data_IF_162308606695
#
_entry.id   IF_162308606695
#
_cell.length_a   1.000
_cell.length_b   1.000
_cell.length_c   1.000
_cell.angle_alpha   90.00
_cell.angle_beta   90.00
_cell.angle_gamma   90.00
#
_symmetry.space_group_name_H-M   'P 1'
#
loop_
_entity.id
_entity.type
_entity.pdbx_description
1 polymer ?
#
# COMPACT_ATOMS: atom_id res chain seq x y z
N UNK A 1 -6.06 50.76 -3.13
CA UNK A 1 -4.83 50.35 -3.07
C UNK A 1 -4.69 50.02 -4.86
N UNK A 2 -4.29 50.41 -5.62
CA UNK A 2 -4.22 50.86 -6.71
C UNK A 2 -3.55 49.28 -7.56
N UNK A 3 -4.43 48.88 -9.13
CA UNK A 3 -3.39 48.31 -9.82
C UNK A 3 -1.95 48.02 -9.78
N UNK A 4 -1.32 48.61 -9.65
CA UNK A 4 0.37 49.18 -9.59
C UNK A 4 0.88 47.84 -9.04
N UNK A 5 0.19 47.34 -7.89
CA UNK A 5 0.67 46.76 -6.74
C UNK A 5 0.63 45.22 -7.57
N UNK A 6 -0.10 44.54 -8.70
CA UNK A 6 -0.21 43.40 -9.04
C UNK A 6 0.44 43.04 -10.12
N UNK A 7 1.24 43.86 -10.24
CA UNK A 7 1.81 44.28 -11.84
C UNK A 7 3.12 43.98 -11.38
N UNK A 8 3.07 44.79 -10.70
CA UNK A 8 5.02 44.31 -9.94
C UNK A 8 5.16 43.30 -9.32
N UNK A 9 4.33 42.50 -8.62
CA UNK A 9 4.38 41.15 -8.36
C UNK A 9 4.26 40.24 -9.46
N UNK A 10 3.69 40.69 -10.20
CA UNK A 10 3.80 39.28 -11.64
C UNK A 10 5.49 39.43 -11.99
N UNK A 11 6.15 40.50 -11.89
CA UNK A 11 6.86 40.77 -12.79
C UNK A 11 8.24 40.13 -11.88
N UNK A 12 8.22 40.22 -10.84
CA UNK A 12 9.06 39.70 -9.82
C UNK A 12 9.15 38.15 -10.10
N UNK A 13 7.63 37.46 -10.12
CA UNK A 13 7.45 36.61 -10.60
C UNK A 13 8.22 35.52 -11.66
N UNK A 14 8.49 36.22 -12.42
CA UNK A 14 8.80 35.85 -13.61
C UNK A 14 10.26 35.93 -13.85
N UNK A 15 10.93 36.93 -12.78
CA UNK A 15 12.71 37.02 -13.02
C UNK A 15 13.00 36.14 -12.13
N UNK A 16 12.34 35.52 -11.03
CA UNK A 16 12.74 34.15 -10.35
C UNK A 16 12.47 32.82 -11.21
N UNK A 17 11.76 32.99 -12.20
CA UNK A 17 11.06 32.11 -12.51
C UNK A 17 12.64 31.93 -13.84
N UNK A 18 12.96 32.58 -14.52
CA UNK A 18 14.20 33.31 -15.24
C UNK A 18 15.25 32.49 -14.64
N UNK A 19 15.61 32.92 -13.72
CA UNK A 19 17.13 32.46 -12.62
C UNK A 19 16.75 31.33 -12.06
N UNK A 20 15.32 30.81 -11.92
CA UNK A 20 15.36 29.49 -11.30
C UNK A 20 15.93 28.27 -12.69
N UNK A 21 15.51 28.70 -13.89
CA UNK A 21 15.87 28.14 -15.41
C UNK A 21 17.34 28.46 -15.83
N UNK A 22 18.15 29.45 -15.53
CA UNK A 22 19.70 29.36 -15.70
C UNK A 22 20.30 28.09 -14.56
N UNK A 23 20.00 28.06 -13.42
CA UNK A 23 20.41 27.00 -11.90
C UNK A 23 20.25 25.40 -12.52
N UNK A 24 19.88 25.56 -13.33
CA UNK A 24 19.32 24.21 -14.12
C UNK A 24 20.06 23.82 -15.27
N UNK A 25 21.37 24.66 -16.02
CA UNK A 25 21.76 24.25 -17.02
C UNK A 25 23.29 23.27 -17.33
N UNK A 26 23.36 22.98 -15.99
CA UNK A 26 24.96 22.36 -15.92
C UNK A 26 25.01 21.13 -15.23
N UNK A 27 24.09 20.00 -15.64
CA UNK A 27 24.93 18.59 -15.32
C UNK A 27 24.40 17.39 -15.99
N UNK A 28 24.25 17.88 -17.69
CA UNK A 28 24.38 16.53 -18.52
C UNK A 28 25.08 15.45 -18.83
N UNK A 29 25.70 14.48 -18.64
CA UNK A 29 26.29 13.64 -19.84
C UNK A 29 25.69 12.26 -19.68
N UNK A 30 24.58 11.69 -20.87
CA UNK A 30 24.84 11.04 -21.38
C UNK A 30 23.83 9.77 -21.04
N UNK A 31 22.38 9.07 -21.28
CA UNK A 31 22.45 8.69 -22.48
C UNK A 31 21.37 8.25 -22.60
N UNK A 32 21.18 8.27 -23.63
CA UNK A 32 20.15 8.21 -24.87
C UNK A 32 18.67 7.64 -24.41
N UNK A 33 17.32 8.50 -24.92
CA UNK A 33 15.88 8.51 -25.21
C UNK A 33 15.32 7.40 -25.83
N UNK A 34 13.95 6.60 -25.38
CA UNK A 34 12.92 6.30 -26.11
C UNK A 34 11.68 6.10 -25.53
N UNK A 35 11.08 7.69 -24.32
CA UNK A 35 9.54 7.78 -24.44
C UNK A 35 8.27 6.65 -24.68
N UNK A 36 8.06 7.17 -23.47
CA UNK A 36 6.73 8.58 -23.62
C UNK A 36 6.92 8.32 -21.38
N UNK A 37 6.90 9.64 -20.99
CA UNK A 37 6.90 9.66 -19.35
C UNK A 37 5.45 10.93 -19.75
N UNK A 38 4.31 10.07 -19.14
CA UNK A 38 3.66 11.53 -18.59
C UNK A 38 3.74 11.93 -16.99
N UNK A 39 3.47 13.22 -17.30
CA UNK A 39 3.95 14.19 -16.06
C UNK A 39 3.51 13.63 -14.95
N UNK A 40 3.93 12.91 -13.65
CA UNK A 40 3.28 12.28 -12.50
C UNK A 40 3.37 13.83 -11.72
N UNK A 41 1.70 14.44 -11.79
CA UNK A 41 1.85 15.57 -10.49
C UNK A 41 1.17 15.06 -9.23
N UNK A 42 2.37 15.50 -8.30
CA UNK A 42 1.86 15.31 -7.29
C UNK A 42 0.81 15.64 -7.09
N UNK A 43 0.11 14.05 -5.82
CA UNK A 43 -1.66 14.16 -5.90
C UNK A 43 -2.26 15.51 -5.16
N UNK A 44 -3.09 16.43 -5.26
CA UNK A 44 -3.81 17.29 -5.11
C UNK A 44 -4.23 16.81 -3.57
N UNK A 45 -4.28 17.54 -2.52
CA UNK A 45 -4.92 17.10 -1.18
C UNK A 45 -6.62 17.29 -1.51
N UNK A 46 -7.21 15.96 -1.18
CA UNK A 46 -8.27 15.81 -1.40
C UNK A 46 -8.87 16.91 -0.52
N UNK A 47 -9.97 17.60 -1.08
CA UNK A 47 -10.79 18.72 -0.26
C UNK A 47 -12.19 17.47 0.74
N UNK A 48 -11.86 17.49 1.02
CA UNK A 48 -13.09 16.91 2.25
C UNK A 48 -12.86 15.67 3.67
N UNK A 49 -12.22 15.22 3.43
CA UNK A 49 -11.87 13.84 4.10
C UNK A 49 -11.34 14.61 5.35
N UNK A 50 -10.77 15.79 5.67
CA UNK A 50 -10.59 16.59 6.72
C UNK A 50 -11.63 17.08 7.66
N UNK A 51 -12.53 16.93 6.99
CA UNK A 51 -14.35 17.47 7.57
C UNK A 51 -14.29 16.09 8.58
N UNK A 52 -14.95 14.92 8.25
CA UNK A 52 -14.92 13.84 8.87
C UNK A 52 -14.88 13.03 10.03
N UNK A 53 -13.08 13.87 10.06
CA UNK A 53 -12.10 12.90 11.12
C UNK A 53 -11.80 14.04 12.50
N UNK A 54 -12.60 15.54 12.25
CA UNK A 54 -11.86 16.62 13.46
C UNK A 54 -13.27 16.47 14.44
N UNK A 55 -12.89 15.17 15.12
CA UNK A 55 -12.93 15.45 16.69
C UNK A 55 -12.07 13.89 17.51
N UNK A 56 -10.53 14.74 18.43
CA UNK A 56 -10.32 13.43 19.46
C UNK A 56 -8.57 14.01 20.05
N UNK A 57 -8.51 14.77 21.35
CA UNK A 57 -7.75 14.56 21.30
C UNK A 57 -7.56 14.02 22.83
N UNK A 58 -6.28 13.22 22.76
CA UNK A 58 -5.46 12.68 23.91
C UNK A 58 -4.18 12.10 23.92
N UNK A 59 -3.31 12.26 24.68
CA UNK A 59 -1.76 11.78 24.85
C UNK A 59 -1.81 10.25 25.29
N UNK A 60 -1.00 9.80 24.13
CA UNK A 60 -0.28 8.16 24.35
C UNK A 60 0.04 7.90 26.28
N UNK A 61 0.01 7.11 26.78
CA UNK A 61 1.06 6.83 27.85
C UNK A 61 2.05 5.64 27.40
N UNK A 62 3.15 5.74 27.88
CA UNK A 62 4.73 5.00 27.12
C UNK A 62 4.42 3.77 28.47
N UNK A 63 5.05 2.49 27.99
CA UNK A 63 5.30 1.26 28.57
C UNK A 63 5.98 0.60 27.61
N UNK A 64 7.58 0.26 27.94
CA UNK A 64 8.72 -0.03 27.04
C UNK A 64 8.39 -1.60 27.88
N UNK A 65 8.69 -1.87 26.86
CA UNK A 65 8.91 -4.47 27.08
C UNK A 65 10.08 -4.24 26.37
N UNK A 66 11.46 -5.01 26.89
CA UNK A 66 12.49 -5.27 26.77
C UNK A 66 12.14 -6.86 25.98
N UNK A 67 12.93 -7.43 24.67
CA UNK A 67 12.66 -8.71 24.28
C UNK A 67 14.33 -9.22 24.50
N UNK A 68 14.03 -10.41 24.74
CA UNK A 68 15.30 -11.60 24.95
C UNK A 68 15.65 -11.93 23.68
N UNK A 69 16.47 -12.77 23.31
CA UNK A 69 17.84 -13.16 22.23
C UNK A 69 17.81 -14.63 22.25
N UNK A 70 16.65 -15.62 22.47
CA UNK A 70 16.92 -16.67 22.82
C UNK A 70 15.34 -17.52 22.36
N UNK A 71 15.26 -17.87 21.45
CA UNK A 71 14.39 -19.28 20.50
C UNK A 71 14.84 -19.40 19.36
N UNK A 72 15.89 -20.07 18.74
CA UNK A 72 15.95 -20.94 17.88
C UNK A 72 15.70 -22.15 17.88
N UNK A 73 14.97 -22.74 17.11
CA UNK A 73 14.53 -24.42 17.73
C UNK A 73 15.04 -25.63 16.14
N UNK A 74 16.05 -25.97 15.92
CA UNK A 74 16.85 -27.21 14.86
C UNK A 74 15.48 -27.80 14.21
N UNK A 75 15.33 -27.84 14.68
CA UNK A 75 14.01 -29.17 14.53
C UNK A 75 13.40 -29.11 13.37
N UNK A 76 13.14 -28.14 13.07
CA UNK A 76 12.02 -27.64 11.78
C UNK A 76 12.63 -27.99 9.91
N UNK A 77 13.32 -28.61 9.75
CA UNK A 77 14.02 -29.25 8.53
C UNK A 77 13.87 -30.52 7.80
N UNK A 78 13.04 -30.98 8.24
CA UNK A 78 12.89 -32.48 7.95
C UNK A 78 10.71 -32.54 7.31
N UNK A 79 10.61 -31.96 6.47
CA UNK A 79 9.74 -32.42 5.54
C UNK A 79 9.48 -32.05 4.36
N UNK A 80 10.01 -33.75 3.32
CA UNK A 80 9.94 -33.42 2.05
C UNK A 80 8.53 -33.06 1.09
N UNK A 81 8.61 -32.47 0.62
CA UNK A 81 7.90 -31.88 -0.60
C UNK A 81 9.23 -31.14 -1.40
N UNK A 82 8.85 -31.53 -2.59
CA UNK A 82 9.74 -30.52 -3.75
C UNK A 82 9.22 -29.14 -3.93
N UNK A 83 9.71 -28.71 -2.34
CA UNK A 83 9.53 -26.97 -2.13
C UNK A 83 10.87 -26.29 -2.51
N UNK A 84 11.19 -25.17 -3.52
CA UNK A 84 12.08 -24.32 -3.95
C UNK A 84 12.59 -24.17 -2.48
N UNK A 85 13.77 -25.36 -2.28
CA UNK A 85 14.36 -25.08 -0.98
C UNK A 85 14.92 -23.09 -1.15
N UNK A 86 15.39 -22.85 0.13
CA UNK A 86 15.79 -21.72 0.44
C UNK A 86 17.40 -21.76 -0.76
N UNK A 87 17.87 -22.68 -0.93
CA UNK A 87 19.11 -22.66 -2.00
C UNK A 87 18.79 -22.32 -3.26
N UNK A 88 17.87 -23.11 -3.97
CA UNK A 88 17.17 -22.91 -5.08
C UNK A 88 16.86 -21.66 -5.77
N UNK A 89 15.51 -21.06 -4.49
CA UNK A 89 15.53 -19.38 -4.49
C UNK A 89 16.80 -18.83 -4.96
N UNK A 90 17.49 -18.63 -3.87
CA UNK A 90 19.00 -18.34 -3.86
C UNK A 90 20.13 -18.40 -5.48
N UNK A 91 20.16 -19.41 -5.46
CA UNK A 91 20.68 -19.60 -7.02
C UNK A 91 19.82 -19.51 -8.38
N UNK A 92 18.56 -19.22 -8.17
CA UNK A 92 17.78 -18.84 -9.23
C UNK A 92 18.43 -17.45 -9.48
N UNK A 93 17.58 -16.80 -8.78
CA UNK A 93 17.54 -15.14 -8.31
C UNK A 93 18.99 -14.52 -8.44
N UNK A 94 20.00 -14.99 -8.22
CA UNK A 94 21.48 -14.81 -8.32
C UNK A 94 22.28 -14.99 -9.50
N UNK A 95 21.67 -16.08 -10.32
CA UNK A 95 22.09 -16.15 -11.76
C UNK A 95 21.71 -15.45 -12.80
N UNK A 96 20.18 -14.54 -12.04
CA UNK A 96 19.33 -13.32 -13.35
C UNK A 96 19.92 -12.27 -12.54
N UNK A 97 21.05 -12.38 -11.55
CA UNK A 97 20.88 -10.77 -11.14
C UNK A 97 19.92 -10.19 -10.28
N UNK A 98 19.11 -10.59 -10.07
CA UNK A 98 18.26 -9.65 -9.32
C UNK A 98 18.18 -9.59 -7.44
N UNK A 99 19.42 -10.29 -7.22
CA UNK A 99 19.86 -10.16 -6.08
C UNK A 99 21.30 -10.29 -5.76
N UNK A 100 21.97 -10.01 -4.97
CA UNK A 100 23.51 -10.55 -4.52
C UNK A 100 23.06 -11.63 -3.60
N UNK A 101 22.50 -11.36 -2.65
CA UNK A 101 22.03 -12.72 -1.80
C UNK A 101 20.82 -12.46 -0.86
N UNK A 102 20.65 -13.77 -0.80
CA UNK A 102 19.15 -14.18 0.14
C UNK A 102 19.94 -13.88 1.81
N UNK A 103 19.39 -13.62 2.37
CA UNK A 103 19.76 -13.38 3.96
C UNK A 103 19.16 -14.51 5.37
N UNK A 104 17.43 -14.17 5.12
CA UNK A 104 16.45 -14.62 5.94
C UNK A 104 15.48 -15.01 5.22
N UNK A 105 14.86 -15.96 6.27
CA UNK A 105 12.91 -15.84 6.11
C UNK A 105 12.85 -15.27 7.45
N UNK A 106 12.02 -14.37 6.98
CA UNK A 106 11.08 -13.42 7.57
C UNK A 106 9.86 -14.16 8.41
N UNK A 107 9.40 -15.03 7.53
CA UNK A 107 8.08 -15.56 7.34
C UNK A 107 7.35 -16.43 6.58
N UNK A 108 7.50 -17.70 7.36
CA UNK A 108 6.61 -18.55 6.85
C UNK A 108 5.37 -18.78 6.71
N UNK A 109 4.29 -18.04 5.83
CA UNK A 109 2.68 -18.62 5.68
C UNK A 109 2.34 -19.67 4.89
N UNK A 110 1.02 -19.95 5.10
CA UNK A 110 0.25 -21.29 4.29
C UNK A 110 0.41 -21.05 3.19
N UNK A 111 0.61 -19.75 2.17
CA UNK A 111 0.75 -19.28 0.91
C UNK A 111 1.86 -19.01 0.44
N UNK A 112 2.67 -18.41 1.30
CA UNK A 112 3.88 -18.20 0.49
C UNK A 112 4.85 -18.10 1.95
N UNK A 113 6.46 -17.85 1.55
CA UNK A 113 7.50 -17.41 2.18
C UNK A 113 8.16 -16.10 1.86
N UNK A 114 8.48 -15.63 3.22
CA UNK A 114 8.67 -13.82 2.69
C UNK A 114 9.88 -14.04 3.56
N UNK A 115 10.61 -13.76 2.00
CA UNK A 115 12.56 -14.37 2.40
C UNK A 115 13.56 -12.50 2.36
N UNK A 116 14.38 -12.44 3.13
CA UNK A 116 15.25 -11.14 3.47
C UNK A 116 15.94 -11.52 2.51
N UNK A 117 16.57 -10.28 0.91
CA UNK A 117 17.52 -10.45 0.50
C UNK A 117 17.80 -9.27 0.29
N UNK A 118 19.64 -9.14 -0.69
CA UNK A 118 20.09 -7.85 -1.20
C UNK A 118 20.24 -7.76 -2.20
N UNK A 119 20.60 -6.40 -2.64
CA UNK A 119 21.06 -6.41 -3.42
C UNK A 119 21.57 -4.99 -4.00
N UNK A 120 22.93 -5.39 -4.18
CA UNK A 120 24.32 -4.01 -3.83
C UNK A 120 24.48 -3.13 -2.88
N UNK A 121 23.88 -4.02 -1.76
CA UNK A 121 23.60 -3.89 -0.12
C UNK A 121 22.32 -3.34 0.21
N UNK A 122 21.27 -3.19 -0.91
CA UNK A 122 20.24 -2.60 -0.49
C UNK A 122 19.29 -3.63 -0.25
N UNK A 123 18.20 -3.61 0.81
CA UNK A 123 16.94 -4.41 1.31
C UNK A 123 16.27 -4.93 0.32
N UNK A 124 15.78 -5.82 0.20
CA UNK A 124 15.11 -6.22 -0.62
C UNK A 124 13.75 -7.65 -0.21
N UNK A 125 12.71 -7.66 -0.27
CA UNK A 125 12.02 -8.47 -0.21
C UNK A 125 11.67 -9.60 -1.05
N UNK A 126 12.02 -11.14 -0.94
CA UNK A 126 11.46 -11.83 -2.35
C UNK A 126 10.58 -12.79 -1.18
N UNK A 127 9.07 -12.82 -1.84
CA UNK A 127 7.70 -13.65 -1.63
C UNK A 127 7.74 -14.44 -2.30
N UNK A 128 8.01 -15.88 -2.48
CA UNK A 128 7.88 -16.92 -3.04
C UNK A 128 6.65 -17.70 -2.63
N UNK A 129 5.99 -18.16 -3.64
CA UNK A 129 4.21 -18.32 -3.51
C UNK A 129 4.34 -20.33 -3.37
N UNK A 130 3.86 -20.81 -2.57
CA UNK A 130 3.66 -22.24 -2.28
C UNK A 130 3.35 -22.77 -3.57
N UNK A 131 3.68 -23.99 -3.80
CA UNK A 131 2.83 -24.92 -4.72
C UNK A 131 1.67 -25.20 -4.26
N UNK A 132 1.35 -25.87 -2.99
CA UNK A 132 0.19 -26.96 -2.78
C UNK A 132 -0.58 -26.37 -1.66
N UNK A 133 -0.68 -25.28 -1.50
CA UNK A 133 -2.09 -25.20 -0.57
C UNK A 133 -2.34 -24.11 -1.16
N UNK A 134 -3.20 -23.72 -1.44
CA UNK A 134 -4.45 -23.23 -2.21
C UNK A 134 -5.32 -24.47 -1.81
N UNK A 135 -6.04 -24.11 -0.28
CA UNK A 135 -6.44 -25.00 0.48
C UNK A 135 -8.11 -25.80 -0.22
N UNK A 136 -8.06 -25.97 -1.57
CA UNK A 136 -9.21 -26.15 -2.09
C UNK A 136 -8.79 -27.63 -2.61
N UNK A 137 -9.25 -28.92 -2.23
CA UNK A 137 -8.89 -29.77 -2.60
C UNK A 137 -9.29 -30.67 -3.90
N UNK A 138 -10.06 -29.42 -4.37
CA UNK A 138 -10.51 -29.33 -5.95
C UNK A 138 -10.33 -29.10 -6.68
N UNK A 139 -9.04 -28.06 -6.65
CA UNK A 139 -8.26 -27.40 -8.05
C UNK A 139 -8.00 -28.39 -8.78
N UNK A 140 -8.53 -28.42 -9.69
CA UNK A 140 -7.61 -29.59 -10.83
C UNK A 140 -6.36 -28.37 -11.52
N UNK A 141 -5.13 -29.44 -11.71
CA UNK A 141 -4.25 -28.58 -12.78
C UNK A 141 -2.57 -28.40 -11.85
N UNK A 142 -1.84 -28.19 -12.71
CA UNK A 142 -0.45 -28.46 -12.26
C UNK A 142 0.06 -27.17 -10.84
N UNK A 143 0.44 -27.58 -10.19
CA UNK A 143 0.41 -26.84 -8.94
C UNK A 143 1.49 -25.79 -9.31
N UNK A 144 2.44 -25.75 -9.92
CA UNK A 144 3.16 -24.72 -10.09
C UNK A 144 2.73 -23.86 -11.35
N UNK A 145 2.25 -24.10 -12.28
CA UNK A 145 1.22 -22.88 -13.05
C UNK A 145 0.59 -22.28 -11.75
N UNK A 146 -0.21 -22.68 -11.42
CA UNK A 146 -0.83 -22.34 -9.83
C UNK A 146 -0.16 -21.27 -9.39
N UNK A 147 0.45 -21.56 -8.68
CA UNK A 147 1.61 -20.92 -8.22
C UNK A 147 1.91 -19.55 -8.47
N UNK A 148 2.66 -19.88 -10.24
CA UNK A 148 3.04 -18.71 -11.14
C UNK A 148 1.81 -17.74 -11.46
N UNK A 149 1.08 -18.17 -11.55
CA UNK A 149 -0.46 -17.43 -11.81
C UNK A 149 -1.37 -16.57 -10.48
N UNK A 150 -0.80 -16.90 -9.41
CA UNK A 150 -1.27 -16.58 -8.13
C UNK A 150 -0.24 -14.88 -7.77
N UNK A 151 1.39 -15.65 -8.06
CA UNK A 151 2.40 -14.13 -8.03
C UNK A 151 2.08 -13.35 -9.22
N UNK A 152 2.43 -13.80 -10.78
CA UNK A 152 1.38 -12.87 -11.43
C UNK A 152 0.38 -11.78 -10.93
N UNK A 153 -0.55 -12.51 -10.42
CA UNK A 153 -1.70 -11.61 -9.75
C UNK A 153 -1.84 -10.82 -9.30
N UNK A 154 -1.24 -11.15 -7.82
CA UNK A 154 -0.61 -10.32 -7.12
C UNK A 154 0.46 -9.06 -7.34
N UNK A 155 1.33 -9.46 -7.94
CA UNK A 155 2.37 -8.52 -8.87
C UNK A 155 1.47 -7.16 -9.79
N UNK A 156 0.65 -8.30 -10.70
CA UNK A 156 -0.61 -6.94 -11.65
C UNK A 156 -1.14 -5.88 -10.47
N UNK A 157 -1.74 -6.28 -9.03
CA UNK A 157 -2.42 -5.78 -8.69
C UNK A 157 -2.10 -4.80 -7.34
N UNK A 158 -0.78 -5.27 -7.23
CA UNK A 158 0.47 -4.18 -5.89
C UNK A 158 1.21 -3.34 -6.97
N UNK A 159 1.15 -3.91 -8.29
CA UNK A 159 1.94 -2.77 -9.35
C UNK A 159 0.93 -2.07 -9.97
N UNK A 160 -0.59 -2.03 -10.01
CA UNK A 160 -1.64 -1.14 -10.32
C UNK A 160 -1.59 0.16 -8.87
N UNK A 161 -2.12 -0.88 -7.79
CA UNK A 161 -1.69 0.29 -6.40
C UNK A 161 -0.20 1.30 -6.42
N UNK A 162 0.52 1.03 -6.64
CA UNK A 162 1.85 1.26 -6.63
C UNK A 162 1.96 2.23 -7.81
N UNK A 163 1.40 2.14 -9.36
CA UNK A 163 1.37 3.30 -10.14
C UNK A 163 0.29 4.56 -9.66
N UNK A 164 -0.84 3.79 -9.14
CA UNK A 164 -2.02 4.67 -8.23
C UNK A 164 -1.49 5.83 -7.46
N UNK A 165 -0.27 5.90 -6.70
CA UNK A 165 0.06 6.24 -5.78
C UNK A 165 -0.24 5.79 -4.45
N UNK A 166 -0.64 4.33 -4.38
CA UNK A 166 -1.19 3.83 -3.22
C UNK A 166 0.14 3.99 -2.10
N UNK A 167 0.34 3.81 -0.91
CA UNK A 167 1.79 3.77 -0.38
C UNK A 167 1.72 1.47 -0.16
N UNK A 168 2.50 1.38 -1.14
CA UNK A 168 2.43 -0.18 -0.78
C UNK A 168 4.22 -0.57 -1.34
N UNK A 169 4.63 -1.61 -0.38
CA UNK A 169 5.79 -2.05 -0.98
C UNK A 169 6.09 -2.18 -3.03
N UNK A 170 7.12 -1.40 -3.18
CA UNK A 170 7.13 -1.03 -4.23
C UNK A 170 7.78 -2.45 -5.42
N UNK A 171 6.96 -2.46 -6.52
CA UNK A 171 7.07 -4.11 -6.90
C UNK A 171 8.03 -4.12 -7.49
N UNK A 172 9.19 -5.04 -7.57
CA UNK A 172 10.24 -4.70 -8.77
C UNK A 172 10.64 -5.80 -9.70
N UNK A 173 9.90 -6.90 -9.43
CA UNK A 173 9.98 -7.84 -10.52
C UNK A 173 9.66 -8.82 -10.47
N UNK A 174 7.96 -10.11 -11.06
CA UNK A 174 7.58 -11.06 -10.81
C UNK A 174 8.25 -12.40 -11.83
N UNK A 175 9.08 -13.50 -11.21
CA UNK A 175 9.56 -14.57 -11.81
C UNK A 175 8.64 -15.93 -11.53
N UNK A 176 8.09 -16.44 -12.31
CA UNK A 176 7.25 -17.97 -11.81
C UNK A 176 6.65 -17.79 -10.42
N UNK A 177 6.66 -18.28 -9.39
CA UNK A 177 5.83 -17.91 -8.48
C UNK A 177 6.55 -17.29 -7.13
N UNK A 178 7.74 -16.45 -8.07
CA UNK A 178 8.35 -15.30 -6.93
C UNK A 178 7.76 -13.94 -7.18
N UNK A 179 7.79 -13.15 -6.34
CA UNK A 179 7.64 -11.38 -6.46
C UNK A 179 8.98 -10.76 -5.29
N UNK A 180 9.56 -9.82 -6.51
CA UNK A 180 10.43 -9.22 -5.62
C UNK A 180 9.84 -7.59 -5.70
N UNK A 181 10.19 -7.37 -4.22
CA UNK A 181 9.64 -5.76 -3.37
C UNK A 181 10.34 -4.80 -2.56
N UNK A 182 10.16 -3.85 -2.65
CA UNK A 182 10.67 -2.87 -2.19
C UNK A 182 10.55 -3.43 -0.19
N UNK A 183 12.10 -3.33 0.93
CA UNK A 183 11.02 -4.05 1.46
C UNK A 183 11.10 -2.53 2.52
N UNK A 184 10.57 -2.67 3.06
CA UNK A 184 9.65 -1.33 4.20
C UNK A 184 10.43 -1.72 5.53
N UNK A 185 11.03 -0.82 5.99
CA UNK A 185 11.73 -1.14 7.32
C UNK A 185 13.02 -0.11 7.31
N UNK A 186 13.83 -0.49 8.34
CA UNK A 186 15.50 0.75 8.66
C UNK A 186 16.14 -0.76 9.37
N UNK A 187 17.54 -0.58 9.13
CA UNK A 187 18.83 -1.24 9.43
C UNK A 187 18.45 -3.11 9.28
N UNK A 188 17.80 -3.33 8.26
CA UNK A 188 17.87 -4.65 7.97
C UNK A 188 16.65 -5.19 8.75
N UNK A 189 15.63 -4.07 9.87
CA UNK A 189 14.81 -4.65 10.85
C UNK A 189 13.53 -4.24 10.00
N UNK A 190 12.18 -5.08 9.65
CA UNK A 190 11.15 -4.64 8.80
C UNK A 190 10.33 -3.88 9.96
N UNK A 191 9.30 -2.99 9.16
CA UNK A 191 8.49 -2.21 9.24
C UNK A 191 7.36 -2.81 10.34
N UNK A 192 7.44 -2.54 11.69
CA UNK A 192 6.17 -3.18 12.35
C UNK A 192 4.70 -3.35 12.06
N UNK A 193 4.11 -4.68 11.77
CA UNK A 193 2.32 -4.37 11.39
C UNK A 193 2.10 -3.12 12.55
N UNK A 194 0.60 -2.45 11.69
CA UNK A 194 0.13 -1.62 12.67
C UNK A 194 -0.41 -1.89 13.55
N UNK A 195 -0.48 -3.50 14.01
CA UNK A 195 -1.38 -4.00 15.00
C UNK A 195 -0.43 -3.80 16.19
N UNK A 196 1.01 -3.99 16.23
CA UNK A 196 2.14 -3.80 17.13
C UNK A 196 2.75 -2.11 17.62
N UNK A 197 2.58 -1.39 15.71
CA UNK A 197 3.07 -0.44 16.29
C UNK A 197 2.33 0.83 17.51
N UNK A 198 3.27 1.52 17.59
CA UNK A 198 2.68 2.95 18.61
C UNK A 198 2.28 3.90 17.53
N UNK A 199 1.36 4.79 17.48
CA UNK A 199 1.93 5.48 16.83
C UNK A 199 1.55 6.83 17.72
N UNK A 200 2.54 7.85 17.24
CA UNK A 200 2.73 9.55 18.20
C UNK A 200 1.41 10.03 17.28
N UNK A 201 0.83 9.96 16.34
CA UNK A 201 -0.19 10.64 15.93
C UNK A 201 -1.09 9.54 14.70
N UNK A 202 -2.01 9.23 16.10
CA UNK A 202 -2.79 7.47 15.16
C UNK A 202 -3.75 8.48 14.15
N UNK A 203 -4.34 9.62 14.55
CA UNK A 203 -5.07 10.41 13.39
C UNK A 203 -5.23 10.91 12.41
N UNK A 204 -3.37 11.31 12.00
CA UNK A 204 -3.07 11.47 10.58
C UNK A 204 -2.94 10.04 10.45
N UNK A 205 -2.32 9.33 10.83
CA UNK A 205 -2.28 7.96 10.14
C UNK A 205 -3.61 7.52 9.72
N UNK A 206 -4.57 7.20 10.30
CA UNK A 206 -6.11 7.28 10.01
C UNK A 206 -6.38 7.62 8.64
N UNK A 207 -6.10 9.22 8.70
CA UNK A 207 -6.07 10.15 7.32
C UNK A 207 -5.60 9.45 6.74
N UNK A 208 -4.25 9.17 6.11
CA UNK A 208 -3.45 8.97 5.23
C UNK A 208 -4.11 7.70 5.27
N UNK A 209 -4.33 6.70 6.03
CA UNK A 209 -4.85 4.97 5.05
C UNK A 209 -6.15 5.33 4.30
N UNK A 210 -7.19 6.04 4.96
CA UNK A 210 -7.95 6.55 4.50
C UNK A 210 -8.19 6.91 2.65
N UNK A 211 -7.06 7.95 3.11
CA UNK A 211 -7.29 8.50 1.67
C UNK A 211 -6.48 7.62 0.52
N UNK A 212 -5.60 6.65 1.18
CA UNK A 212 -5.02 5.48 0.06
C UNK A 212 -6.02 4.55 0.01
N UNK A 213 -6.86 3.98 0.81
CA UNK A 213 -8.35 3.02 0.56
C UNK A 213 -8.98 3.96 -0.44
N UNK A 214 -9.39 5.27 -0.94
CA UNK A 214 -9.99 5.55 -1.62
C UNK A 214 -9.33 6.06 -2.86
N UNK A 215 -8.15 6.24 -3.04
CA UNK A 215 -6.69 5.91 -3.89
C UNK A 215 -7.13 4.69 -4.61
N UNK A 216 -7.07 3.86 -3.86
CA UNK A 216 -6.73 2.17 -4.19
C UNK A 216 -8.29 1.89 -4.64
N UNK A 217 -9.71 2.25 -4.37
CA UNK A 217 -10.72 1.94 -4.91
C UNK A 217 -11.09 3.08 -6.45
N UNK A 218 -11.10 3.85 -6.54
CA UNK A 218 -11.41 4.85 -7.34
C UNK A 218 -9.85 5.29 -8.46
N UNK A 219 -8.38 4.89 -8.11
CA UNK A 219 -7.51 5.17 -9.12
C UNK A 219 -7.20 3.75 -9.77
N UNK A 220 -6.67 2.86 -8.71
CA UNK A 220 -5.83 1.73 -8.88
C UNK A 220 -7.41 0.51 -9.70
N UNK A 221 -8.59 0.84 -9.18
CA UNK A 221 -9.61 -0.15 -9.39
C UNK A 221 -9.39 -0.94 -8.54
N UNK A 222 -9.52 -1.27 -7.38
CA UNK A 222 -8.92 -2.37 -6.48
C UNK A 222 -9.44 -2.52 -5.25
N UNK A 223 -10.23 -3.44 -4.60
CA UNK A 223 -10.46 -3.35 -3.30
C UNK A 223 -9.05 -4.61 -2.58
N UNK A 224 -9.44 -4.22 -1.16
CA UNK A 224 -7.92 -4.89 -0.56
C UNK A 224 -8.47 -6.41 -0.14
N UNK A 225 -9.81 -6.32 0.22
CA UNK A 225 -10.87 -8.04 0.09
C UNK A 225 -10.02 -8.54 1.54
N UNK A 226 -8.89 -8.02 2.28
CA UNK A 226 -8.76 -7.91 3.80
C UNK A 226 -8.00 -7.61 4.35
N UNK A 227 -8.34 -5.87 4.11
CA UNK A 227 -7.79 -5.19 5.13
C UNK A 227 -7.65 -5.06 6.05
N UNK A 228 -6.56 -4.95 7.22
CA UNK A 228 -6.40 -5.17 8.67
C UNK A 228 -5.47 -4.80 9.06
N UNK A 229 -5.14 -4.70 10.52
CA UNK A 229 -3.85 -4.41 10.94
C UNK A 229 -2.86 -4.93 11.17
N UNK A 230 -3.03 -5.97 10.41
CA UNK A 230 -1.82 -7.45 10.11
C UNK A 230 -1.41 -7.43 8.81
N UNK A 231 -2.02 -6.35 8.04
CA UNK A 231 -1.71 -5.86 6.63
C UNK A 231 -1.73 -4.50 6.27
N UNK A 232 -1.12 -3.72 7.16
CA UNK A 232 -0.33 -2.63 7.31
C UNK A 232 1.06 -2.39 8.22
N UNK A 233 1.67 -2.23 7.08
CA UNK A 233 3.35 -2.34 7.89
C UNK A 233 3.17 -0.18 8.03
N UNK A 234 3.92 -0.18 9.56
CA UNK A 234 4.00 1.25 10.10
C UNK A 234 5.60 1.87 9.43
N UNK A 235 6.25 2.40 8.83
CA UNK A 235 7.38 2.53 8.63
C UNK A 235 8.08 3.74 9.61
N UNK A 236 9.11 3.71 9.83
CA UNK A 236 10.00 5.05 10.95
C UNK A 236 9.57 6.10 11.13
N UNK A 237 8.83 7.12 9.59
CA UNK A 237 7.90 8.00 9.74
C UNK A 237 6.78 8.09 9.99
N UNK A 238 6.18 6.81 10.62
CA UNK A 238 4.50 6.96 10.41
C UNK A 238 3.84 6.89 9.62
N UNK A 239 3.99 6.44 8.07
CA UNK A 239 3.38 6.57 7.15
C UNK A 239 3.13 5.07 6.70
N UNK A 240 1.43 4.86 6.57
CA UNK A 240 0.96 3.46 6.44
C UNK A 240 1.51 3.05 5.12
N UNK A 241 2.42 1.60 4.97
CA UNK A 241 2.13 0.60 3.90
C UNK A 241 1.14 -0.47 3.95
N UNK A 242 0.29 -0.67 2.98
CA UNK A 242 -0.48 -1.50 2.44
C UNK A 242 -0.04 -2.76 1.75
N UNK A 243 -0.33 -4.11 2.76
CA UNK A 243 0.74 -4.99 2.03
C UNK A 243 -0.25 -6.04 1.66
N UNK A 244 0.00 -7.55 1.32
CA UNK A 244 -0.54 -8.29 0.71
C UNK A 244 -2.09 -8.43 -0.05
N UNK A 245 -1.70 -8.72 -1.15
CA UNK A 245 -2.78 -8.58 -2.12
C UNK A 245 -3.60 -9.50 -2.94
N UNK A 246 -3.39 -10.86 -2.07
CA UNK A 246 -3.32 -12.29 -3.00
C UNK A 246 -5.09 -11.92 -2.86
N UNK A 247 -5.73 -11.67 -2.23
CA UNK A 247 -7.30 -11.39 -1.86
C UNK A 247 -7.70 -9.97 -2.64
N UNK A 248 -7.38 -9.44 -3.21
CA UNK A 248 -7.43 -8.34 -3.66
C UNK A 248 -8.80 -7.91 -4.31
N UNK A 249 -10.09 -7.77 -4.88
CA UNK A 249 -10.51 -7.62 -5.93
C UNK A 249 -10.76 -6.66 -7.12
N UNK A 250 -10.53 -6.95 -8.30
CA UNK A 250 -10.24 -6.35 -9.51
C UNK A 250 -11.39 -5.62 -9.76
N UNK A 251 -11.67 -4.50 -9.90
CA UNK A 251 -13.04 -3.49 -10.31
C UNK A 251 -13.14 -3.38 -11.96
N UNK A 252 -11.69 -3.10 -12.97
CA UNK A 252 -11.62 -3.15 -14.14
C UNK A 252 -12.55 -4.55 -14.77
N UNK A 253 -12.78 -5.52 -14.29
CA UNK A 253 -13.88 -6.46 -15.29
C UNK A 253 -14.69 -5.83 -15.91
N UNK A 254 -15.12 -6.18 -17.43
CA UNK A 254 -16.70 -6.32 -17.53
C UNK A 254 -17.41 -6.67 -17.46
N UNK A 255 -17.21 -7.81 -15.83
CA UNK A 255 -18.23 -8.01 -15.51
C UNK A 255 -18.49 -7.23 -14.17
N UNK A 256 -18.30 -6.10 -13.70
CA UNK A 256 -18.83 -5.02 -13.08
C UNK A 256 -20.42 -4.63 -13.75
N UNK A 257 -20.71 -5.40 -14.90
CA UNK A 257 -22.12 -4.68 -15.06
C UNK A 257 -23.13 -5.52 -14.83
N UNK A 258 -23.25 -6.50 -13.98
CA UNK A 258 -23.79 -7.16 -13.40
C UNK A 258 -24.16 -6.67 -11.75
N UNK A 259 -25.54 -6.03 -11.63
CA UNK A 259 -25.99 -5.86 -10.20
C UNK A 259 -25.33 -6.60 -8.88
N UNK A 260 -25.25 -8.06 -9.01
CA UNK A 260 -25.27 -8.71 -8.12
C UNK A 260 -23.62 -8.82 -7.58
N UNK A 261 -22.47 -8.80 -8.63
CA UNK A 261 -21.00 -8.61 -8.01
C UNK A 261 -20.82 -6.58 -7.65
N UNK A 262 -21.71 -6.22 -8.25
CA UNK A 262 -21.62 -4.45 -7.46
C UNK A 262 -22.07 -4.62 -5.99
N UNK A 263 -22.91 -5.20 -5.77
CA UNK A 263 -23.45 -5.38 -4.27
C UNK A 263 -22.10 -5.67 -3.32
N UNK A 264 -21.62 -7.29 -3.67
CA UNK A 264 -20.64 -8.43 -3.21
C UNK A 264 -19.30 -6.58 -3.11
N UNK A 265 -19.12 -7.00 -4.17
CA UNK A 265 -17.81 -5.75 -4.08
C UNK A 265 -18.01 -4.71 -2.73
N UNK A 266 -19.07 -4.17 -3.00
CA UNK A 266 -19.59 -2.95 -1.95
C UNK A 266 -18.96 -3.69 -0.53
N UNK A 267 -20.20 -4.32 -0.26
CA UNK A 267 -19.60 -5.51 1.10
C UNK A 267 -18.57 -5.53 1.47
N UNK A 268 -17.60 -5.91 0.44
CA UNK A 268 -16.15 -6.32 0.94
C UNK A 268 -15.79 -4.97 1.13
N UNK A 269 -15.68 -4.11 0.34
CA UNK A 269 -15.51 -2.58 1.12
C UNK A 269 -15.73 -1.94 2.16
N UNK A 270 -16.55 -2.29 2.57
CA UNK A 270 -17.17 -2.13 3.84
C UNK A 270 -16.97 -2.49 5.06
N UNK A 271 -16.73 -4.31 4.93
CA UNK A 271 -15.81 -4.86 5.51
C UNK A 271 -14.29 -4.27 5.89
N UNK A 272 -13.73 -3.76 4.66
CA UNK A 272 -12.82 -3.34 4.98
C UNK A 272 -12.57 -2.15 5.83
N UNK A 273 -13.32 -1.39 5.63
CA UNK A 273 -13.59 0.45 5.89
C UNK A 273 -13.98 -0.47 7.79
N UNK A 274 -15.04 -1.23 8.14
CA UNK A 274 -15.39 -1.51 9.40
C UNK A 274 -13.63 -2.30 10.20
N UNK A 275 -13.11 -3.10 9.42
CA UNK A 275 -12.00 -3.41 10.46
C UNK A 275 -11.15 -2.34 10.66
N UNK A 276 -10.54 -1.34 9.91
CA UNK A 276 -10.23 -0.09 10.05
C UNK A 276 -10.49 0.36 11.35
N UNK A 277 -11.84 0.67 11.26
CA UNK A 277 -12.67 1.64 12.15
C UNK A 277 -12.71 0.67 13.71
N UNK A 278 -12.58 -0.70 13.88
CA UNK A 278 -13.33 -1.12 14.94
C UNK A 278 -11.32 -0.98 15.34
N UNK A 279 -9.89 -1.53 15.18
CA UNK A 279 -8.66 -1.07 15.21
C UNK A 279 -8.64 -0.12 15.79
N UNK A 280 -9.08 1.31 14.87
CA UNK A 280 -8.72 2.78 15.60
C UNK A 280 -9.44 3.14 16.82
N UNK A 281 -11.01 2.30 16.74
CA UNK A 281 -11.98 2.54 18.02
C UNK A 281 -11.53 2.51 19.34
N UNK A 282 -10.94 0.83 19.35
CA UNK A 282 -10.74 0.01 20.14
C UNK A 282 -9.42 0.56 20.62
N UNK A 283 -8.37 0.26 19.93
CA UNK A 283 -7.17 0.74 19.90
C UNK A 283 -6.48 2.26 20.79
N UNK A 284 -6.91 3.70 19.75
CA UNK A 284 -6.58 4.58 20.21
C UNK A 284 -8.63 5.36 20.23
N UNK A 285 -9.56 5.17 19.77
CA UNK A 285 -10.84 5.94 20.85
C UNK A 285 -11.04 6.71 19.92
N UNK A 286 -10.21 6.59 18.59
CA UNK A 286 -10.89 7.39 17.03
C UNK A 286 -12.03 6.35 16.60
N UNK A 287 -13.10 7.72 16.29
CA UNK A 287 -14.38 7.12 15.73
C UNK A 287 -14.40 7.94 14.12
N UNK A 288 -14.75 7.39 13.13
CA UNK A 288 -15.32 7.72 12.07
C UNK A 288 -16.23 7.17 11.83
N UNK A 289 -17.14 7.88 10.99
CA UNK A 289 -18.81 7.48 9.75
C UNK A 289 -18.28 6.76 9.29
N UNK A 290 -18.14 5.20 9.25
CA UNK A 290 -17.62 4.43 7.75
C UNK A 290 -18.72 4.36 6.70
N UNK A 291 -20.06 4.74 7.30
CA UNK A 291 -21.17 5.01 5.77
C UNK A 291 -20.61 5.52 4.98
N UNK A 292 -20.69 7.17 5.40
CA UNK A 292 -19.68 8.36 5.11
C UNK A 292 -19.07 8.41 4.40
N UNK A 293 -17.46 7.31 4.58
CA UNK A 293 -16.95 7.32 4.16
C UNK A 293 -16.78 6.21 2.51
N UNK A 294 -17.40 5.63 3.02
CA UNK A 294 -18.11 4.41 2.29
C UNK A 294 -18.91 5.12 0.93
N UNK A 295 -20.09 5.63 1.18
CA UNK A 295 -20.44 6.17 0.37
C UNK A 295 -19.63 7.90 -0.70
N UNK A 296 -18.93 8.56 0.22
CA UNK A 296 -17.71 9.23 -0.42
C UNK A 296 -16.74 8.61 -1.95
N UNK A 297 -16.94 7.32 -0.86
CA UNK A 297 -15.61 6.16 -2.07
C UNK A 297 -16.38 5.95 -3.53
N UNK A 298 -17.61 5.38 -2.83
CA UNK A 298 -18.60 4.75 -4.27
C UNK A 298 -19.21 6.12 -5.10
N UNK A 299 -18.85 7.22 -4.85
CA UNK A 299 -19.30 8.57 -5.21
C UNK A 299 -20.67 8.44 -5.55
N UNK A 300 -21.72 7.71 -4.74
CA UNK A 300 -23.12 8.04 -5.01
C UNK A 300 -23.49 9.30 -5.15
N UNK A 301 -24.37 10.07 -5.87
CA UNK A 301 -24.39 11.56 -6.20
C UNK A 301 -25.25 11.89 -5.00
N UNK A 302 -26.41 10.85 -4.40
CA UNK A 302 -27.46 11.29 -3.27
C UNK A 302 -26.86 11.56 -1.75
N UNK A 303 -25.40 11.07 -1.98
CA UNK A 303 -24.63 11.13 -0.31
C UNK A 303 -23.96 12.99 -1.07
N UNK A 304 -23.41 13.15 -1.92
CA UNK A 304 -23.03 14.69 -1.92
C UNK A 304 -23.95 15.78 -1.96
N UNK A 305 -25.20 15.51 -2.50
CA UNK A 305 -26.30 15.95 -2.42
C UNK A 305 -26.28 16.20 -1.06
N UNK A 306 -26.74 15.60 -0.45
CA UNK A 306 -27.03 14.97 0.91
C UNK A 306 -25.35 16.29 1.90
N UNK A 307 -24.41 16.09 1.33
CA UNK A 307 -23.24 17.36 2.17
C UNK A 307 -23.56 18.33 1.67
N UNK A 308 -23.79 18.59 0.72
CA UNK A 308 -24.19 20.02 -0.03
C UNK A 308 -25.38 20.76 0.62
N UNK A 309 -26.33 20.04 0.87
CA UNK A 309 -27.46 20.32 1.58
C UNK A 309 -27.77 20.88 3.08
N UNK A 310 -26.77 19.93 3.98
CA UNK A 310 -25.95 20.09 5.47
C UNK A 310 -25.22 21.32 5.27
N UNK A 311 -24.14 21.68 5.03
CA UNK A 311 -23.24 22.50 4.63
C UNK A 311 -24.07 23.91 4.17
N UNK A 312 -24.92 24.03 3.29
CA UNK A 312 -26.19 25.12 2.90
C UNK A 312 -27.03 25.47 4.68
N UNK A 313 -27.11 24.05 5.63
CA UNK A 313 -27.85 24.35 6.91
C UNK A 313 -27.16 25.38 7.29
N UNK A 314 -26.07 24.72 7.56
CA UNK A 314 -24.95 24.91 8.36
C UNK A 314 -24.46 26.74 8.49
N UNK A 315 -24.73 26.80 7.50
CA UNK A 315 -24.16 28.45 6.85
C UNK A 315 -25.09 29.52 7.34
N UNK A 316 -26.71 28.64 7.91
CA UNK A 316 -27.85 29.11 7.85
C UNK A 316 -28.11 29.68 9.14
N UNK A 317 -26.85 29.30 9.95
CA UNK A 317 -27.06 29.14 11.37
C UNK A 317 -26.25 30.24 11.78
#
# INVERSE_FOLDING_TARGET
MTESNLEEAIELIKERKKEAKQLKGEEEFGFVDSQQDEKITTPQKIKGLARTVRTLQRKPKETISKFDKKTFDPGFMQRHTREITYHLVRKELQKVGLITDLLAEINAGKEATIYLAHLNGAPLIVKCFRHHLTCHKSARGNPQLRATAFAAKEYYKLLRAYRAGVSVPTPAKQINNIILMRFIGRDWKPAPQLRHAILGDPLAVLEELLEQIVILYTKAKLIHGDLSEYNILIDQHQHPYIIDFPQAIDLNGYQMQFTQKKERNQKVLQKDLKTIYHFFETKYRLTFDVNEVFHHIIGEKDYQERLELEEIKAKRI
#
